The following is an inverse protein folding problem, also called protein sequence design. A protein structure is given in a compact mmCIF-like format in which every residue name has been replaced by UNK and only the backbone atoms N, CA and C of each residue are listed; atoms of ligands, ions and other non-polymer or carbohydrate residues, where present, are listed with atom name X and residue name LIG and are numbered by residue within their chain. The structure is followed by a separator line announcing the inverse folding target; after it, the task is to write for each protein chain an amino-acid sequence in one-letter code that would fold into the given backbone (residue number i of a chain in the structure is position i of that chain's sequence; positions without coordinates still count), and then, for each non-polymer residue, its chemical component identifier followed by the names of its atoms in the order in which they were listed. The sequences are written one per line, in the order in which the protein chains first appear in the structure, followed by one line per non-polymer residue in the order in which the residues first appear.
data_IF_639109657673
#
_entry.id   IF_639109657673
#
_cell.length_a   1.000
_cell.length_b   1.000
_cell.length_c   1.000
_cell.angle_alpha   90.00
_cell.angle_beta   90.00
_cell.angle_gamma   90.00
#
_symmetry.space_group_name_H-M   'P 1'
#
loop_
_entity.id
_entity.type
_entity.pdbx_description
1 polymer ?
#
# COMPACT_ATOMS: atom_id res chain seq x y z
N UNK A 1 -21.90 -3.77 10.32
CA UNK A 1 -20.20 -3.99 11.06
C UNK A 1 -19.19 -4.48 9.92
N UNK A 2 -19.79 -5.76 9.29
CA UNK A 2 -18.97 -6.39 8.88
C UNK A 2 -18.03 -6.75 7.70
N UNK A 3 -18.01 -4.86 6.75
CA UNK A 3 -17.34 -4.68 5.16
C UNK A 3 -15.79 -4.81 5.45
N UNK A 4 -15.37 -3.79 7.00
CA UNK A 4 -14.35 -3.22 7.21
C UNK A 4 -13.49 -4.26 7.44
N UNK A 5 -13.60 -5.30 8.36
CA UNK A 5 -13.07 -6.48 8.87
C UNK A 5 -12.42 -7.29 7.91
N UNK A 6 -13.44 -7.53 6.81
CA UNK A 6 -13.11 -8.38 5.82
C UNK A 6 -12.43 -7.48 4.58
N UNK A 7 -12.06 -5.95 4.79
CA UNK A 7 -10.92 -5.69 3.72
C UNK A 7 -9.53 -5.60 4.34
N UNK A 8 -9.66 -5.68 5.30
CA UNK A 8 -8.30 -5.89 6.35
C UNK A 8 -8.22 -6.96 6.58
N UNK A 9 -9.03 -7.84 5.89
CA UNK A 9 -8.35 -9.48 6.14
C UNK A 9 -8.07 -9.50 4.32
N UNK A 10 -7.93 -8.92 3.69
CA UNK A 10 -7.90 -9.62 2.18
C UNK A 10 -6.38 -9.30 1.90
N UNK A 11 -5.44 -9.80 0.85
CA UNK A 11 -4.17 -9.69 0.95
C UNK A 11 -3.85 -9.57 -0.53
N UNK A 12 -2.95 -9.03 -0.56
CA UNK A 12 -2.34 -7.86 -1.74
C UNK A 12 -3.23 -8.60 -3.14
N UNK A 13 -2.86 -9.93 -3.29
CA UNK A 13 -3.52 -10.09 -4.82
C UNK A 13 -4.98 -9.82 -5.15
N UNK A 14 -5.95 -10.49 -3.54
CA UNK A 14 -7.42 -9.94 -3.78
C UNK A 14 -7.38 -8.53 -4.10
N UNK A 15 -7.13 -7.27 -2.79
CA UNK A 15 -7.27 -6.16 -3.15
C UNK A 15 -7.31 -5.87 -4.88
N UNK A 16 -6.22 -6.12 -5.46
CA UNK A 16 -5.35 -5.87 -7.18
C UNK A 16 -7.05 -5.97 -7.50
N UNK A 17 -7.55 -7.79 -7.62
CA UNK A 17 -8.76 -7.92 -7.92
C UNK A 17 -9.52 -7.28 -8.02
N UNK A 18 -10.04 -6.64 -6.93
CA UNK A 18 -11.19 -5.80 -6.44
C UNK A 18 -11.17 -5.02 -7.12
N UNK A 19 -10.33 -4.56 -6.81
CA UNK A 19 -10.02 -2.79 -7.34
C UNK A 19 -9.92 -2.58 -9.00
N UNK A 20 -9.73 -3.91 -9.26
CA UNK A 20 -9.74 -3.95 -11.07
C UNK A 20 -11.38 -4.16 -11.45
N UNK A 21 -11.93 -4.91 -10.86
CA UNK A 21 -13.55 -5.45 -11.04
C UNK A 21 -14.17 -4.14 -10.77
N UNK A 22 -13.84 -3.32 -9.67
CA UNK A 22 -14.45 -2.11 -9.54
C UNK A 22 -14.30 -0.83 -10.43
N UNK A 23 -12.88 -1.04 -10.85
CA UNK A 23 -12.69 -0.19 -12.55
C UNK A 23 -13.31 -0.48 -13.71
N UNK A 24 -13.10 -1.86 -13.69
CA UNK A 24 -14.12 -2.37 -14.55
C UNK A 24 -15.61 -1.90 -14.73
N UNK A 25 -16.14 -1.83 -13.91
CA UNK A 25 -17.74 -1.80 -13.29
C UNK A 25 -18.05 -0.08 -13.32
N UNK A 26 -16.79 0.67 -12.97
CA UNK A 26 -16.94 2.09 -13.60
C UNK A 26 -17.16 2.66 -14.72
N UNK A 27 -16.62 1.81 -15.75
CA UNK A 27 -16.61 2.04 -16.98
C UNK A 27 -17.58 1.31 -17.56
N UNK A 28 -18.08 0.53 -17.47
CA UNK A 28 -19.33 -0.14 -17.94
C UNK A 28 -20.76 0.78 -17.56
N UNK A 29 -20.61 1.35 -16.30
CA UNK A 29 -21.85 2.23 -15.60
C UNK A 29 -21.37 2.71 -14.13
N UNK A 30 -22.06 3.68 -14.05
CA UNK A 30 -21.81 4.18 -12.58
C UNK A 30 -21.98 3.07 -11.67
N UNK A 31 -20.75 3.29 -10.16
CA UNK A 31 -21.29 2.96 -9.23
C UNK A 31 -21.75 3.65 -8.33
N UNK A 32 -22.65 2.71 -7.32
CA UNK A 32 -23.35 3.26 -6.15
C UNK A 32 -22.91 3.82 -5.02
N UNK A 33 -23.21 4.78 -4.61
CA UNK A 33 -22.17 5.28 -3.10
C UNK A 33 -21.76 4.05 -2.53
N UNK A 34 -22.11 2.98 -2.30
CA UNK A 34 -21.30 1.79 -1.85
C UNK A 34 -20.19 1.24 -2.35
N UNK A 35 -20.60 0.94 -3.50
CA UNK A 35 -19.75 0.82 -4.25
C UNK A 35 -18.16 1.86 -4.23
N UNK A 36 -18.35 3.13 -4.38
CA UNK A 36 -17.58 3.77 -4.08
C UNK A 36 -16.95 4.53 -2.85
N UNK A 37 -17.45 3.91 -1.86
CA UNK A 37 -16.90 3.84 -0.61
C UNK A 37 -16.03 2.44 -0.37
N UNK A 38 -16.53 1.23 -0.96
CA UNK A 38 -15.65 0.30 -0.52
C UNK A 38 -14.29 0.47 -1.78
N UNK A 39 -14.42 0.85 -2.88
CA UNK A 39 -13.11 0.74 -3.97
C UNK A 39 -12.44 2.36 -3.22
N UNK A 40 -12.76 2.94 -2.19
CA UNK A 40 -11.88 3.80 -1.79
C UNK A 40 -11.01 3.30 -0.66
N UNK A 41 -12.25 2.32 0.59
CA UNK A 41 -11.58 1.63 1.54
C UNK A 41 -10.55 0.81 0.90
N UNK A 42 -10.57 -0.21 -0.22
CA UNK A 42 -9.87 -1.01 -0.81
C UNK A 42 -8.70 -0.69 -1.03
N UNK A 43 -8.56 0.96 -1.84
CA UNK A 43 -7.65 1.48 -2.55
C UNK A 43 -6.60 1.91 -1.16
N UNK A 44 -6.91 2.37 0.04
CA UNK A 44 -6.41 2.90 0.96
C UNK A 44 -5.75 1.82 1.66
N UNK A 45 -5.73 0.44 1.51
CA UNK A 45 -5.97 -0.34 2.00
C UNK A 45 -4.72 -1.22 1.40
N UNK A 46 -4.45 -0.85 -0.01
CA UNK A 46 -3.54 -1.42 -1.05
C UNK A 46 -2.28 -0.65 -0.92
N UNK A 47 -2.50 0.84 -0.98
CA UNK A 47 -1.65 1.88 -0.78
C UNK A 47 -1.01 1.94 0.39
N UNK A 48 -1.18 1.44 1.83
CA UNK A 48 -1.16 1.28 2.61
C UNK A 48 0.02 0.23 3.18
N UNK A 49 -0.13 -1.56 2.51
CA UNK A 49 0.53 -2.03 2.45
C UNK A 49 1.27 -1.61 1.44
N UNK A 50 1.10 -1.20 0.23
CA UNK A 50 2.77 -0.85 -0.38
C UNK A 50 3.50 0.02 -0.55
N UNK A 51 3.12 1.48 0.26
CA UNK A 51 3.82 1.90 0.82
C UNK A 51 4.78 1.39 2.44
N UNK A 52 4.33 0.53 2.85
CA UNK A 52 5.00 -0.52 4.09
C UNK A 52 6.39 -1.28 3.17
N UNK A 53 5.76 -1.86 1.91
CA UNK A 53 6.75 -2.59 1.06
C UNK A 53 7.74 -1.49 0.67
N UNK A 54 7.45 -0.76 -0.33
CA UNK A 54 8.19 0.30 -0.68
C UNK A 54 9.45 0.76 0.65
N UNK A 55 8.57 1.35 1.72
CA UNK A 55 9.90 1.81 3.07
C UNK A 55 10.67 0.88 3.03
N UNK A 56 10.80 -0.52 3.18
CA UNK A 56 11.19 -1.72 3.28
C UNK A 56 12.41 -2.04 3.14
N UNK A 57 11.91 -1.82 0.76
CA UNK A 57 13.08 -1.61 0.13
C UNK A 57 13.88 -0.24 0.26
N UNK A 58 13.39 0.41 0.71
CA UNK A 58 14.73 1.69 0.91
C UNK A 58 15.53 1.85 1.62
N UNK A 59 14.47 1.13 2.98
CA UNK A 59 15.90 0.94 4.24
C UNK A 59 16.75 -0.49 3.67
N UNK A 60 16.76 -1.43 2.49
CA UNK A 60 17.68 -1.94 2.23
C UNK A 60 18.64 -1.23 0.97
N UNK A 61 18.63 -0.31 0.94
CA UNK A 61 19.13 0.28 -0.03
C UNK A 61 20.46 1.23 0.64
N UNK A 62 21.76 0.77 -0.25
CA UNK A 62 23.08 0.87 0.62
C UNK A 62 23.70 2.08 -0.58
N UNK A 63 24.08 3.32 -0.86
CA UNK A 63 24.57 4.18 -0.60
C UNK A 63 26.13 3.99 -0.90
N UNK A 64 26.63 3.96 -1.73
CA UNK A 64 28.51 3.51 -1.82
C UNK A 64 28.83 5.21 -2.35
N UNK A 65 30.29 5.42 -1.96
CA UNK A 65 30.70 6.37 -2.19
C UNK A 65 31.63 6.17 -3.73
N UNK A 66 32.90 6.99 -4.19
CA UNK A 66 33.39 6.96 -5.56
C UNK A 66 34.72 5.95 -5.07
N UNK A 67 35.23 5.70 -4.11
CA UNK A 67 35.80 4.83 -3.41
C UNK A 67 35.59 3.49 -2.40
N UNK A 68 34.24 3.21 -2.90
CA UNK A 68 33.51 1.79 -2.35
C UNK A 68 33.08 1.83 -0.92
N UNK A 69 33.12 3.04 0.03
CA UNK A 69 32.83 3.22 0.96
C UNK A 69 31.42 3.29 1.41
N UNK A 70 30.53 2.71 2.23
CA UNK A 70 29.15 2.44 2.56
C UNK A 70 28.70 3.80 2.91
N UNK A 71 27.59 4.64 3.17
CA UNK A 71 27.95 6.23 3.40
C UNK A 71 26.38 6.17 3.61
N UNK A 72 25.49 5.08 3.57
CA UNK A 72 23.85 4.82 3.88
C UNK A 72 24.11 5.48 5.46
N UNK A 73 23.56 6.67 5.74
CA UNK A 73 23.16 7.34 6.98
C UNK A 73 22.11 6.09 7.72
N UNK A 74 22.56 4.91 8.44
CA UNK A 74 21.63 4.33 9.16
C UNK A 74 20.81 5.17 9.90
N UNK A 75 19.28 5.53 10.14
CA UNK A 75 18.69 5.89 10.73
C UNK A 75 18.78 5.56 12.24
N UNK A 76 20.00 6.81 12.91
CA UNK A 76 19.89 6.57 14.71
C UNK A 76 18.50 5.79 15.18
N UNK A 77 17.63 5.13 15.48
CA UNK A 77 16.69 4.40 16.58
C UNK A 77 16.89 5.82 17.77
N UNK A 78 16.53 6.99 17.08
CA UNK A 78 15.81 7.81 18.38
C UNK A 78 14.23 8.74 17.56
N UNK A 79 13.22 7.37 18.35
CA UNK A 79 12.71 8.27 18.53
C UNK A 79 12.36 7.40 20.07
N UNK A 80 12.36 8.09 21.24
CA UNK A 80 12.53 8.23 22.14
C UNK A 80 11.09 9.19 22.30
N UNK A 81 9.87 8.55 22.63
CA UNK A 81 8.72 9.24 23.92
C UNK A 81 7.55 7.44 24.01
#
# INVERSE_FOLDING_TARGET
MKKNEKVEAMQMDELIVKINEFAQLAKTRELNDEEKELRELLRNKYISIFRQGVKQQLENIKIVDEQGNEITKKKDGKNEK
#
